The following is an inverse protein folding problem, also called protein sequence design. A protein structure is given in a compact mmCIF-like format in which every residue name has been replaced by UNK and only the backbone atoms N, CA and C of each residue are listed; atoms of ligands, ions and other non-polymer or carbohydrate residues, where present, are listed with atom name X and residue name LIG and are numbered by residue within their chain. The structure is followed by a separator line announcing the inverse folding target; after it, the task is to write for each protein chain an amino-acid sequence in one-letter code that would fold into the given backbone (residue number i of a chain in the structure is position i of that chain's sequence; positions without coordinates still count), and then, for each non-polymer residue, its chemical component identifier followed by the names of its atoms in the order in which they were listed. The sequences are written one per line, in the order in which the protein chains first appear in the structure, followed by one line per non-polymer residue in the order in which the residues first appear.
data_IF_611088314079
#
_entry.id   IF_611088314079
#
_cell.length_a   1.000
_cell.length_b   1.000
_cell.length_c   1.000
_cell.angle_alpha   90.00
_cell.angle_beta   90.00
_cell.angle_gamma   90.00
#
_symmetry.space_group_name_H-M   'P 1'
#
loop_
_entity.id
_entity.type
_entity.pdbx_description
1 polymer ?
#
# COMPACT_ATOMS: atom_id res chain seq x y z
N UNK A 1 35.26 7.08 13.82
CA UNK A 1 34.46 6.92 15.22
C UNK A 1 33.01 7.08 14.22
N UNK A 2 32.38 6.11 13.64
CA UNK A 2 31.05 5.95 13.06
C UNK A 2 29.78 6.20 14.27
N UNK A 3 29.70 7.58 14.36
CA UNK A 3 28.56 7.90 15.56
C UNK A 3 27.35 7.87 14.54
N UNK A 4 26.53 6.44 14.83
CA UNK A 4 24.75 6.72 14.73
C UNK A 4 24.90 5.17 14.92
N UNK A 5 23.55 4.81 15.46
CA UNK A 5 23.33 3.62 14.88
C UNK A 5 23.15 3.01 13.72
N UNK A 6 24.16 2.12 13.21
CA UNK A 6 23.95 1.79 11.48
C UNK A 6 22.94 0.35 11.21
N UNK A 7 23.03 0.24 10.43
CA UNK A 7 22.19 -0.69 9.87
C UNK A 7 22.29 -2.05 10.79
N UNK A 8 23.52 -2.20 10.79
CA UNK A 8 24.18 -3.34 11.64
C UNK A 8 23.41 -3.39 13.21
N UNK A 9 23.41 -2.49 13.48
CA UNK A 9 23.02 -1.99 15.52
C UNK A 9 21.22 -2.38 15.31
N UNK A 10 20.60 -1.58 14.06
CA UNK A 10 19.03 -1.96 13.69
C UNK A 10 19.23 -3.81 13.65
N UNK A 11 19.78 -4.14 12.65
CA UNK A 11 19.20 -5.77 12.40
C UNK A 11 19.53 -6.54 13.48
N UNK A 12 20.40 -6.44 14.76
CA UNK A 12 20.20 -7.22 15.92
C UNK A 12 19.65 -7.05 16.81
N UNK A 13 18.97 -5.61 17.19
CA UNK A 13 17.76 -5.23 18.17
C UNK A 13 16.43 -5.84 17.21
N UNK A 14 16.26 -5.92 15.40
CA UNK A 14 15.39 -6.74 14.74
C UNK A 14 15.36 -8.07 15.26
N UNK A 15 16.72 -8.55 15.16
CA UNK A 15 16.76 -10.29 15.43
C UNK A 15 16.52 -11.01 17.21
N UNK A 16 16.23 -9.64 17.91
CA UNK A 16 16.53 -9.70 19.35
C UNK A 16 14.92 -9.83 19.51
N UNK A 17 13.91 -8.92 19.04
CA UNK A 17 12.49 -8.45 18.85
C UNK A 17 11.64 -10.17 18.01
N UNK A 18 12.54 -10.24 17.28
CA UNK A 18 11.87 -11.55 16.54
C UNK A 18 12.03 -12.67 17.03
N UNK A 19 13.32 -12.80 18.18
CA UNK A 19 13.22 -14.57 18.88
C UNK A 19 11.67 -13.98 19.78
N UNK A 20 11.60 -12.55 20.54
CA UNK A 20 10.68 -12.95 21.32
C UNK A 20 9.03 -12.71 20.71
N UNK A 21 9.06 -12.17 19.75
CA UNK A 21 8.13 -12.33 19.21
C UNK A 21 7.45 -13.73 17.97
N UNK A 22 8.48 -14.29 17.59
CA UNK A 22 8.67 -14.86 16.25
C UNK A 22 8.61 -14.27 15.25
N UNK A 23 9.63 -14.71 13.93
CA UNK A 23 9.67 -13.83 12.70
C UNK A 23 8.47 -14.31 12.01
N UNK A 24 7.89 -16.00 12.26
CA UNK A 24 6.43 -16.13 11.81
C UNK A 24 5.05 -15.18 11.75
N UNK A 25 5.62 -14.61 13.08
CA UNK A 25 4.36 -13.42 13.41
C UNK A 25 4.07 -12.16 12.76
N UNK A 26 5.44 -11.49 12.60
CA UNK A 26 5.86 -10.69 11.76
C UNK A 26 4.94 -10.58 10.06
N UNK A 27 5.02 -11.84 9.58
CA UNK A 27 4.08 -11.52 8.35
C UNK A 27 2.63 -11.20 8.79
N UNK A 28 1.91 -11.72 9.50
CA UNK A 28 0.65 -11.82 10.25
C UNK A 28 0.14 -10.57 10.82
N UNK A 29 1.17 -9.95 11.41
CA UNK A 29 1.07 -8.55 12.32
C UNK A 29 0.79 -7.45 10.81
N UNK A 30 2.02 -7.97 10.10
CA UNK A 30 2.00 -6.62 9.07
C UNK A 30 0.88 -6.87 8.17
N UNK A 31 0.14 -8.03 7.31
CA UNK A 31 -1.09 -8.24 6.90
C UNK A 31 -2.37 -7.44 7.85
N UNK A 32 -2.52 -7.87 8.69
CA UNK A 32 -3.47 -7.13 9.63
C UNK A 32 -3.47 -5.84 9.99
N UNK A 33 -2.15 -4.65 9.77
CA UNK A 33 -1.91 -3.73 9.79
C UNK A 33 -1.99 -3.52 8.69
N UNK A 34 -1.84 -3.89 7.66
CA UNK A 34 -1.99 -3.58 6.36
C UNK A 34 -2.92 -3.72 5.49
N UNK A 35 -4.06 -3.96 6.32
CA UNK A 35 -5.90 -4.68 5.90
C UNK A 35 -6.35 -3.36 6.03
N UNK A 36 -6.04 -3.18 8.10
CA UNK A 36 -5.66 -2.20 8.90
C UNK A 36 -6.01 -0.67 7.91
N UNK A 37 -4.86 -0.05 7.92
CA UNK A 37 -4.13 0.89 6.74
C UNK A 37 -5.16 1.43 5.38
N UNK A 38 -4.95 -0.08 5.10
CA UNK A 38 -5.88 -0.13 3.20
C UNK A 38 -7.04 0.25 3.86
N UNK A 39 -8.39 0.01 4.70
CA UNK A 39 -9.26 0.05 5.21
C UNK A 39 -9.33 1.64 5.52
N UNK A 40 -8.34 2.08 6.30
CA UNK A 40 -8.77 3.71 6.94
C UNK A 40 -8.03 4.37 5.82
N UNK A 41 -7.10 3.92 5.06
CA UNK A 41 -6.97 5.46 3.44
C UNK A 41 -8.10 5.47 2.95
N UNK A 42 -8.79 4.40 2.80
CA UNK A 42 -9.93 4.35 1.84
C UNK A 42 -10.93 4.91 2.90
N UNK A 43 -11.65 4.62 3.92
CA UNK A 43 -12.69 6.11 4.53
C UNK A 43 -12.09 7.18 4.62
N UNK A 44 -10.53 7.50 5.11
CA UNK A 44 -10.46 8.92 4.94
C UNK A 44 -10.48 9.70 3.83
N UNK A 45 -10.39 8.91 2.27
CA UNK A 45 -10.60 9.50 0.95
C UNK A 45 -12.04 9.30 0.76
N UNK A 46 -12.93 8.46 0.92
CA UNK A 46 -14.21 8.77 1.57
C UNK A 46 -15.19 9.77 2.09
N UNK A 47 -14.33 10.16 3.33
CA UNK A 47 -14.26 11.33 3.94
C UNK A 47 -13.83 13.01 3.26
N UNK A 48 -12.48 12.32 2.59
CA UNK A 48 -12.41 13.88 1.52
C UNK A 48 -13.17 13.96 0.63
N UNK A 49 -13.29 12.77 -0.10
CA UNK A 49 -14.84 13.39 -1.07
C UNK A 49 -15.84 13.67 -0.73
N UNK A 50 -16.63 13.72 0.76
CA UNK A 50 -17.69 13.73 1.38
C UNK A 50 -17.38 15.31 1.58
N UNK A 51 -16.16 15.65 2.06
CA UNK A 51 -15.86 17.27 2.63
C UNK A 51 -15.03 17.42 1.68
N UNK A 52 -15.67 17.41 0.41
CA UNK A 52 -14.58 18.61 -0.72
C UNK A 52 -15.25 19.46 -0.45
N UNK A 53 -14.39 20.69 0.27
CA UNK A 53 -13.92 22.24 -0.02
C UNK A 53 -13.39 22.18 -1.77
N UNK A 54 -13.98 22.72 -2.43
CA UNK A 54 -14.03 22.78 -3.61
C UNK A 54 -12.24 23.52 -3.63
N UNK A 55 -11.31 22.55 -4.31
CA UNK A 55 -10.47 22.75 -4.79
C UNK A 55 -10.09 21.94 -5.65
N UNK A 56 -10.21 21.64 -7.01
CA UNK A 56 -9.71 21.37 -8.43
C UNK A 56 -9.11 19.86 -8.39
N UNK A 57 -9.72 18.88 -8.85
CA UNK A 57 -8.93 17.49 -8.59
C UNK A 57 -9.01 17.17 -9.76
N UNK A 58 -7.87 16.40 -10.70
CA UNK A 58 -8.01 15.03 -11.85
C UNK A 58 -7.82 14.09 -11.28
N UNK A 59 -8.60 13.17 -10.37
CA UNK A 59 -7.92 12.17 -10.45
C UNK A 59 -8.94 10.77 -11.12
N UNK A 60 -8.46 10.77 -12.20
CA UNK A 60 -8.90 9.80 -13.34
C UNK A 60 -7.30 8.81 -13.48
N UNK A 61 -6.85 8.24 -12.83
CA UNK A 61 -5.71 7.25 -12.53
C UNK A 61 -5.80 5.92 -12.11
N UNK A 62 -7.06 4.39 -12.26
CA UNK A 62 -6.45 3.95 -12.01
C UNK A 62 -7.28 2.90 -12.71
N UNK A 63 -8.38 3.70 -14.01
CA UNK A 63 -8.95 2.40 -14.51
C UNK A 63 -7.83 1.86 -15.68
N UNK A 64 -7.00 0.82 -14.96
CA UNK A 64 -6.13 0.11 -15.85
C UNK A 64 -6.06 -0.77 -15.29
N UNK A 65 -7.58 -1.78 -15.41
CA UNK A 65 -7.76 -2.92 -15.26
C UNK A 65 -8.65 -3.35 -16.74
N UNK A 66 -8.12 -3.85 -17.03
CA UNK A 66 -8.16 -5.05 -18.52
C UNK A 66 -8.12 -4.63 -19.50
N UNK A 67 -6.78 -3.90 -20.31
CA UNK A 67 -6.52 -3.95 -22.00
C UNK A 67 -5.77 -5.29 -22.34
N UNK A 68 -6.50 -6.30 -22.19
CA UNK A 68 -6.58 -7.59 -23.29
C UNK A 68 -7.58 -7.96 -23.82
N UNK A 69 -8.55 -7.95 -24.64
CA UNK A 69 -8.36 -8.01 -26.02
C UNK A 69 -8.76 -6.98 -26.94
N UNK A 70 -7.64 -6.70 -27.58
CA UNK A 70 -8.21 -6.06 -29.34
C UNK A 70 -7.98 -6.83 -29.97
N UNK A 71 -8.84 -7.47 -31.18
CA UNK A 71 -8.47 -7.57 -32.02
C UNK A 71 -9.75 -7.24 -33.00
N UNK A 72 -9.63 -6.74 -34.17
CA UNK A 72 -10.08 -6.19 -34.96
C UNK A 72 -10.79 -6.60 -35.92
N UNK A 73 -12.12 -6.93 -36.74
CA UNK A 73 -12.70 -7.33 -37.99
C UNK A 73 -13.94 -6.62 -37.95
N UNK A 74 -13.90 -5.15 -38.35
CA UNK A 74 -14.15 -4.84 -40.02
C UNK A 74 -15.95 -5.09 -40.41
N UNK A 75 -16.68 -4.07 -40.06
CA UNK A 75 -17.71 -4.05 -41.03
C UNK A 75 -17.07 -4.23 -43.02
N UNK A 76 -17.75 -5.04 -43.44
CA UNK A 76 -17.69 -5.08 -45.04
C UNK A 76 -18.02 -6.17 -45.38
N UNK A 77 -19.73 -5.81 -45.70
CA UNK A 77 -20.17 -6.21 -46.85
C UNK A 77 -21.75 -6.74 -46.57
#
# INVERSE_FOLDING_TARGET
MFGGIGMPEILIILALALIIIGPQKLPDLAKTLGKAFGEFKKSVNELKNTIEIDEDSPKNLTDIKGKKEVDPEKNGE
#
